data_IF_009043566368
#
_entry.id   IF_009043566368
#
_cell.length_a   1.000
_cell.length_b   1.000
_cell.length_c   1.000
_cell.angle_alpha   90.00
_cell.angle_beta   90.00
_cell.angle_gamma   90.00
#
_symmetry.space_group_name_H-M   'P 1'
#
loop_
_entity.id
_entity.type
_entity.pdbx_description
1 polymer ?
#
# COMPACT_ATOMS: atom_id res chain seq x y z
N UNK A 1 19.55 -30.77 -20.03
CA UNK A 1 20.29 -29.91 -18.58
C UNK A 1 20.81 -28.63 -19.33
N UNK A 2 20.43 -27.41 -19.89
CA UNK A 2 21.08 -26.35 -20.18
C UNK A 2 20.51 -25.63 -19.40
N UNK A 3 21.31 -24.98 -18.30
CA UNK A 3 20.78 -24.14 -16.65
C UNK A 3 21.08 -22.55 -17.99
N UNK A 4 21.67 -22.31 -18.68
CA UNK A 4 21.63 -21.06 -19.05
C UNK A 4 20.37 -20.41 -19.90
N UNK A 5 19.87 -20.90 -20.36
CA UNK A 5 18.49 -20.33 -20.59
C UNK A 5 17.50 -19.68 -19.80
N UNK A 6 17.45 -20.43 -18.27
CA UNK A 6 16.59 -19.53 -17.40
C UNK A 6 16.92 -18.62 -16.92
N UNK A 7 18.33 -18.27 -17.10
CA UNK A 7 19.34 -16.77 -16.46
C UNK A 7 18.75 -15.65 -17.31
N UNK A 8 18.42 -16.03 -18.91
CA UNK A 8 18.05 -14.83 -19.69
C UNK A 8 16.91 -13.88 -18.99
N UNK A 9 15.60 -14.43 -19.02
CA UNK A 9 14.24 -13.66 -18.39
C UNK A 9 15.51 -12.51 -16.93
N UNK A 10 16.02 -12.97 -15.88
CA UNK A 10 16.45 -12.08 -15.01
C UNK A 10 17.54 -11.41 -15.32
N UNK A 11 18.45 -11.71 -16.37
CA UNK A 11 19.33 -10.85 -16.97
C UNK A 11 18.71 -10.00 -18.01
N UNK A 12 17.49 -9.93 -18.80
CA UNK A 12 16.85 -8.91 -19.05
C UNK A 12 15.90 -8.27 -18.46
N UNK A 13 15.49 -9.03 -17.55
CA UNK A 13 14.79 -7.42 -16.06
C UNK A 13 15.83 -6.82 -15.16
N UNK A 14 17.03 -7.72 -15.07
CA UNK A 14 18.24 -6.72 -14.45
C UNK A 14 18.57 -5.47 -15.60
N UNK A 15 18.70 -5.65 -16.73
CA UNK A 15 19.60 -4.55 -18.09
C UNK A 15 17.99 -3.52 -17.72
N UNK A 16 16.40 -3.86 -17.73
CA UNK A 16 15.19 -2.64 -17.54
C UNK A 16 15.18 -2.41 -16.54
N UNK A 17 15.78 -2.80 -15.67
CA UNK A 17 15.98 -2.03 -14.07
C UNK A 17 16.65 -0.94 -14.33
N UNK A 18 17.69 -1.13 -14.61
CA UNK A 18 19.62 -0.54 -14.49
C UNK A 18 18.38 0.90 -15.71
N UNK A 19 18.23 0.40 -17.12
CA UNK A 19 17.89 1.29 -17.60
C UNK A 19 16.33 2.42 -16.93
N UNK A 20 15.70 1.68 -16.43
CA UNK A 20 14.63 2.63 -15.53
C UNK A 20 15.13 3.68 -14.67
N UNK A 21 16.59 3.29 -13.47
CA UNK A 21 16.96 3.93 -12.64
C UNK A 21 17.73 5.14 -13.58
N UNK A 22 18.42 4.44 -14.48
CA UNK A 22 19.02 5.23 -15.50
C UNK A 22 18.02 6.37 -16.12
N UNK A 23 17.47 5.98 -16.63
CA UNK A 23 16.16 7.39 -16.95
C UNK A 23 16.02 8.03 -16.46
N UNK A 24 15.37 7.72 -14.76
CA UNK A 24 14.67 8.11 -14.12
C UNK A 24 16.04 9.19 -13.21
N UNK A 25 17.24 8.91 -13.26
CA UNK A 25 17.92 9.43 -12.44
C UNK A 25 18.23 11.08 -13.77
N UNK A 26 18.64 10.39 -14.98
CA UNK A 26 18.84 11.47 -16.18
C UNK A 26 17.36 12.57 -16.03
N UNK A 27 16.26 12.08 -16.21
CA UNK A 27 14.65 12.94 -15.91
C UNK A 27 14.94 13.58 -14.54
N UNK A 28 15.63 13.59 -13.80
CA UNK A 28 15.56 14.51 -12.58
C UNK A 28 16.49 15.66 -12.71
N UNK A 29 17.99 14.81 -13.16
CA UNK A 29 18.85 16.00 -13.18
C UNK A 29 18.87 16.74 -14.48
N UNK A 30 18.56 15.98 -15.74
CA UNK A 30 19.02 16.71 -16.79
C UNK A 30 18.17 18.15 -16.84
N UNK A 31 16.94 18.59 -16.55
CA UNK A 31 16.02 19.92 -15.85
C UNK A 31 16.82 20.45 -15.18
N UNK A 32 17.61 20.24 -14.37
CA UNK A 32 18.44 20.90 -13.33
C UNK A 32 19.85 21.62 -13.51
N UNK A 33 20.58 20.89 -14.74
CA UNK A 33 21.36 21.57 -15.83
C UNK A 33 21.37 22.21 -16.82
N UNK A 34 20.14 21.78 -17.56
CA UNK A 34 19.49 22.76 -18.65
C UNK A 34 18.55 23.72 -18.47
N UNK A 35 17.95 23.85 -17.30
CA UNK A 35 17.60 24.34 -16.96
C UNK A 35 18.31 26.33 -16.43
N UNK A 36 17.07 27.30 -16.45
CA UNK A 36 18.20 28.40 -15.89
C UNK A 36 18.35 28.47 -14.52
N UNK A 37 19.13 28.93 -14.21
CA UNK A 37 20.19 28.65 -13.03
C UNK A 37 19.18 29.11 -11.71
N UNK A 38 19.13 28.33 -10.95
CA UNK A 38 18.13 28.41 -9.81
C UNK A 38 18.36 29.64 -9.11
N UNK A 39 17.53 30.53 -8.89
CA UNK A 39 17.98 31.90 -7.64
C UNK A 39 16.87 31.37 -6.69
N UNK A 40 18.08 31.02 -5.34
CA UNK A 40 17.58 30.80 -4.54
C UNK A 40 17.91 32.11 -3.31
N UNK A 41 16.24 32.12 -3.05
CA UNK A 41 15.95 33.36 -1.83
C UNK A 41 14.81 32.68 -1.42
N UNK A 42 14.88 33.50 -0.09
CA UNK A 42 14.20 33.25 1.10
C UNK A 42 12.87 32.99 1.17
N UNK A 43 12.27 33.72 -0.54
CA UNK A 43 10.40 33.74 -0.60
C UNK A 43 10.38 32.61 -1.41
N UNK A 44 11.03 32.05 -2.14
CA UNK A 44 11.49 30.91 -3.19
C UNK A 44 11.15 29.78 -2.29
N UNK A 45 12.03 29.53 -1.20
CA UNK A 45 12.43 28.25 -0.77
C UNK A 45 11.80 28.21 0.94
N UNK A 46 10.29 29.16 0.57
CA UNK A 46 9.74 29.34 1.62
C UNK A 46 8.06 28.19 1.65
N UNK A 47 7.95 27.28 2.43
CA UNK A 47 6.31 26.65 2.55
C UNK A 47 5.31 27.58 1.47
N UNK A 48 4.63 27.51 0.92
CA UNK A 48 3.99 28.33 0.30
C UNK A 48 2.11 28.34 1.27
N UNK A 49 2.64 29.53 2.03
CA UNK A 49 0.88 30.01 2.68
C UNK A 49 0.12 31.27 2.33
N UNK A 50 0.30 31.27 1.08
CA UNK A 50 0.21 33.15 0.61
C UNK A 50 -0.09 34.38 0.74
N UNK A 51 1.98 34.03 1.13
CA UNK A 51 2.58 35.25 0.93
C UNK A 51 2.54 35.25 2.22
N UNK A 52 2.26 34.73 3.60
CA UNK A 52 2.47 34.69 4.82
C UNK A 52 3.71 33.78 5.31
N UNK A 53 4.50 34.27 6.17
CA UNK A 53 5.43 33.40 7.02
C UNK A 53 4.86 32.02 7.66
N UNK A 54 4.98 30.65 6.92
CA UNK A 54 4.55 29.32 7.57
C UNK A 54 4.62 29.29 8.75
N UNK A 55 3.53 29.40 9.66
CA UNK A 55 3.25 29.42 10.95
C UNK A 55 4.36 27.72 11.56
N UNK A 56 5.13 27.93 12.14
CA UNK A 56 6.21 26.72 12.83
C UNK A 56 5.36 26.25 13.76
N UNK A 57 3.99 26.14 14.02
CA UNK A 57 3.29 25.57 15.36
C UNK A 57 3.30 24.25 15.46
N UNK A 58 2.75 23.84 16.63
CA UNK A 58 2.45 22.38 16.40
C UNK A 58 1.46 21.68 15.24
N UNK A 59 2.16 20.61 14.54
CA UNK A 59 1.39 20.21 13.36
C UNK A 59 0.12 19.70 14.14
N UNK A 60 -0.93 19.75 13.47
CA UNK A 60 -2.22 19.54 13.83
C UNK A 60 -1.96 18.09 14.03
N UNK A 61 -2.36 16.97 14.85
CA UNK A 61 -2.52 15.51 14.72
C UNK A 61 -3.22 15.33 13.58
N UNK A 62 -2.89 14.35 12.71
CA UNK A 62 -3.90 13.58 11.69
C UNK A 62 -4.43 12.73 12.33
N UNK A 63 -5.83 13.04 11.45
CA UNK A 63 -7.43 11.53 11.66
C UNK A 63 -6.61 10.40 12.35
N UNK A 64 -7.15 9.67 13.19
CA UNK A 64 -7.14 8.12 13.45
C UNK A 64 -7.31 7.26 12.38
N UNK A 65 -8.36 7.77 11.67
CA UNK A 65 -8.91 7.31 9.97
C UNK A 65 -7.73 6.83 9.11
N UNK A 66 -6.75 7.12 9.05
CA UNK A 66 -5.45 6.51 8.57
C UNK A 66 -5.21 5.60 9.09
N UNK A 67 -4.77 5.06 10.18
CA UNK A 67 -4.10 4.58 10.89
C UNK A 67 -5.08 3.14 10.84
N UNK A 68 -6.56 3.17 10.86
CA UNK A 68 -7.58 2.47 10.50
C UNK A 68 -7.43 1.47 8.73
N UNK A 69 -7.50 2.67 8.35
CA UNK A 69 -7.31 1.77 6.72
C UNK A 69 -6.34 0.97 6.66
N UNK A 70 -5.07 2.04 6.91
CA UNK A 70 -3.63 1.15 7.15
C UNK A 70 -3.49 -0.22 8.00
N UNK A 71 -4.16 -0.35 8.91
CA UNK A 71 -4.22 -1.63 9.81
C UNK A 71 -4.74 -2.21 8.87
N UNK A 72 -6.40 -2.18 8.54
CA UNK A 72 -7.38 -3.34 7.63
C UNK A 72 -6.48 -3.27 6.46
N UNK A 73 -5.62 -2.63 5.65
CA UNK A 73 -4.87 -3.10 4.48
C UNK A 73 -3.41 -4.14 4.56
N UNK A 74 -2.94 -3.82 5.66
CA UNK A 74 -1.73 -5.03 6.23
C UNK A 74 -2.29 -6.06 6.57
N UNK A 75 -3.64 -5.93 7.32
CA UNK A 75 -4.17 -7.56 7.37
C UNK A 75 -5.13 -8.09 6.16
N UNK A 76 -5.42 -7.33 4.93
CA UNK A 76 -5.81 -7.47 4.00
C UNK A 76 -4.20 -8.04 3.14
N UNK A 77 -3.00 -7.45 3.41
CA UNK A 77 -2.21 -8.01 2.68
C UNK A 77 -1.76 -9.36 3.05
N UNK A 78 -1.70 -9.11 3.99
CA UNK A 78 -1.36 -10.99 5.08
C UNK A 78 -1.98 -11.91 4.46
N UNK A 79 -3.50 -11.87 3.92
CA UNK A 79 -4.45 -12.64 3.57
C UNK A 79 -4.00 -13.45 2.18
N UNK A 80 -3.86 -12.40 1.43
CA UNK A 80 -3.38 -12.29 -0.04
C UNK A 80 -2.09 -13.37 0.16
N UNK A 81 -1.16 -12.89 0.79
CA UNK A 81 0.39 -13.14 0.85
C UNK A 81 0.17 -15.22 0.93
N UNK A 82 -0.51 -15.57 2.06
CA UNK A 82 -1.21 -16.71 2.32
C UNK A 82 -2.33 -17.49 1.16
N UNK A 83 -2.81 -16.58 0.32
CA UNK A 83 -3.60 -17.45 -0.52
C UNK A 83 -2.69 -17.82 -1.99
N UNK A 84 -1.39 -16.33 -2.30
CA UNK A 84 -0.66 -17.13 -3.07
C UNK A 84 0.35 -17.84 -2.52
N UNK A 85 1.03 -18.50 -1.61
CA UNK A 85 1.57 -19.17 -1.27
C UNK A 85 0.72 -20.58 -1.08
N UNK A 86 -0.49 -20.53 -1.10
CA UNK A 86 -1.53 -21.94 -1.03
C UNK A 86 -1.56 -22.21 -2.41
N UNK A 87 -1.81 -21.23 -3.46
CA UNK A 87 -2.10 -21.18 -4.79
C UNK A 87 -1.19 -21.71 -5.70
N UNK A 88 0.05 -21.32 -5.27
CA UNK A 88 1.55 -21.96 -5.98
C UNK A 88 1.49 -23.51 -5.82
N UNK A 89 0.99 -23.73 -4.16
CA UNK A 89 1.40 -25.04 -3.64
C UNK A 89 0.21 -26.71 -4.17
N UNK A 90 -1.08 -25.55 -4.36
CA UNK A 90 -2.33 -26.15 -4.48
C UNK A 90 -2.50 -27.54 -5.46
N UNK A 91 -1.76 -27.64 -6.32
CA UNK A 91 -2.15 -28.79 -6.97
C UNK A 91 -1.23 -30.16 -6.55
N UNK A 92 -0.01 -29.67 -5.57
CA UNK A 92 0.52 -30.48 -4.59
C UNK A 92 -0.29 -31.05 -3.68
N UNK A 93 -0.77 -30.20 -2.98
CA UNK A 93 -1.45 -30.46 -1.29
C UNK A 93 -3.37 -31.11 -1.96
N UNK A 94 -3.79 -30.78 -2.92
CA UNK A 94 -5.28 -31.19 -3.38
C UNK A 94 -4.86 -32.76 -3.77
N UNK A 95 -4.13 -33.09 -4.17
CA UNK A 95 -3.35 -34.91 -4.11
C UNK A 95 -4.53 -35.37 -2.84
N UNK A 96 -5.00 -36.69 -3.29
CA UNK A 96 -5.58 -37.72 -2.42
C UNK A 96 -4.10 -38.09 -1.39
N UNK A 97 -4.54 -38.35 -0.05
CA UNK A 97 -3.29 -38.70 1.24
C UNK A 97 -3.07 -40.18 0.58
N UNK A 98 -3.46 -41.41 -0.07
CA UNK A 98 -2.44 -42.15 -0.45
C UNK A 98 -1.41 -41.70 -1.23
N UNK A 99 -1.48 -40.45 -2.26
CA UNK A 99 -0.46 -39.89 -3.13
C UNK A 99 0.40 -38.86 -2.22
N UNK A 100 -0.04 -38.56 -1.14
CA UNK A 100 1.33 -38.12 0.22
C UNK A 100 0.90 -36.59 -0.16
N UNK A 101 -0.45 -36.12 -0.27
CA UNK A 101 -1.14 -34.62 -0.21
C UNK A 101 -2.19 -35.17 0.89
N UNK A 102 -2.71 -33.44 0.91
CA UNK A 102 -3.53 -33.05 2.04
C UNK A 102 -5.22 -33.65 1.46
N UNK A 103 -5.76 -33.74 0.32
CA UNK A 103 -7.25 -34.06 -0.45
C UNK A 103 -7.85 -32.67 -0.41
N UNK A 104 -8.97 -32.97 -0.69
CA UNK A 104 -10.24 -31.83 -0.04
C UNK A 104 -10.02 -30.90 1.08
N UNK A 105 -9.64 -31.65 2.17
CA UNK A 105 -9.07 -30.97 3.21
C UNK A 105 -8.83 -29.54 2.91
N UNK A 106 -7.87 -29.51 2.50
CA UNK A 106 -6.89 -27.79 2.04
C UNK A 106 -8.23 -27.37 0.87
N UNK A 107 -9.14 -27.22 0.51
CA UNK A 107 -9.59 -26.41 0.37
C UNK A 107 -10.93 -25.96 1.53
N UNK A 108 -11.35 -26.93 2.30
CA UNK A 108 -12.00 -27.06 3.46
C UNK A 108 -11.36 -25.67 3.76
N UNK A 109 -9.88 -26.09 4.73
CA UNK A 109 -9.48 -25.20 5.48
C UNK A 109 -8.97 -23.57 4.68
N UNK A 110 -8.50 -23.33 3.36
CA UNK A 110 -8.65 -22.25 2.95
C UNK A 110 -9.76 -21.36 2.60
N UNK A 111 -10.88 -22.24 2.64
CA UNK A 111 -12.35 -20.74 2.95
C UNK A 111 -12.97 -20.59 4.23
N UNK A 112 -12.36 -22.10 5.03
CA UNK A 112 -12.73 -21.20 6.77
C UNK A 112 -11.57 -20.16 6.58
N UNK A 113 -10.53 -19.90 6.50
CA UNK A 113 -9.76 -18.85 6.66
C UNK A 113 -10.07 -17.87 6.42
N UNK A 114 -10.18 -17.85 4.80
CA UNK A 114 -11.13 -16.74 4.30
C UNK A 114 -12.23 -16.12 4.81
N UNK A 115 -13.10 -16.86 5.32
CA UNK A 115 -14.73 -16.70 5.66
C UNK A 115 -14.15 -15.77 7.04
N UNK A 116 -13.39 -16.25 8.12
CA UNK A 116 -13.23 -16.04 9.54
C UNK A 116 -11.92 -14.08 9.29
N UNK A 117 -11.63 -14.45 8.03
CA UNK A 117 -10.86 -13.02 8.21
C UNK A 117 -11.70 -11.90 7.15
N UNK A 118 -12.91 -12.32 6.68
CA UNK A 118 -13.63 -11.37 6.07
C UNK A 118 -15.06 -10.95 6.84
N UNK A 119 -15.27 -11.90 7.50
CA UNK A 119 -15.97 -12.01 8.55
C UNK A 119 -15.24 -10.87 9.85
N UNK A 120 -14.09 -10.48 9.67
CA UNK A 120 -13.69 -9.00 10.47
C UNK A 120 -13.46 -7.92 9.74
N UNK A 121 -13.20 -8.29 8.53
CA UNK A 121 -13.42 -7.13 7.30
C UNK A 121 -15.05 -6.33 7.09
N UNK A 122 -16.00 -7.31 7.02
CA UNK A 122 -17.09 -6.82 7.10
C UNK A 122 -17.80 -6.13 8.37
N UNK A 123 -16.89 -6.74 9.39
CA UNK A 123 -17.45 -6.49 10.70
C UNK A 123 -16.83 -4.70 10.64
N UNK A 124 -15.80 -4.33 10.32
CA UNK A 124 -15.01 -3.17 10.24
C UNK A 124 -15.53 -2.44 9.32
N UNK A 125 -16.37 -2.81 8.20
CA UNK A 125 -16.70 -2.34 7.14
C UNK A 125 -18.58 -1.60 8.07
N UNK A 126 -19.34 -2.38 8.73
CA UNK A 126 -19.90 -2.41 9.29
C UNK A 126 -20.16 -1.69 10.49
N UNK A 127 -19.29 -1.51 11.20
CA UNK A 127 -19.15 -0.61 12.51
C UNK A 127 -18.35 0.97 11.70
N UNK A 128 -18.87 0.78 10.32
CA UNK A 128 -18.27 2.49 10.01
C UNK A 128 -17.11 3.25 10.70
N UNK A 129 -16.31 1.83 10.53
CA UNK A 129 -14.76 2.40 10.81
C UNK A 129 -13.61 3.32 9.91
N UNK A 130 -14.76 3.12 8.76
CA UNK A 130 -14.28 3.51 7.10
C UNK A 130 -14.86 4.74 6.86
N UNK A 131 -16.27 5.46 7.91
CA UNK A 131 -17.04 6.31 7.80
C UNK A 131 -15.55 7.96 7.49
N UNK A 132 -16.12 8.69 6.12
CA UNK A 132 -14.91 9.77 6.20
C UNK A 132 -16.12 10.74 6.55
N UNK A 133 -17.04 10.71 6.87
CA UNK A 133 -18.23 12.36 6.59
C UNK A 133 -18.32 12.47 8.25
N UNK A 134 -17.13 13.10 8.56
CA UNK A 134 -17.31 13.62 9.94
C UNK A 134 -18.05 15.50 9.43
N UNK A 135 -18.45 15.76 9.20
CA UNK A 135 -18.95 17.08 8.59
C UNK A 135 -20.74 17.58 9.06
N UNK A 136 -21.13 16.41 10.18
CA UNK A 136 -21.92 16.64 11.09
C UNK A 136 -21.43 16.97 12.37
N UNK A 137 -20.74 18.57 12.38
CA UNK A 137 -20.81 19.30 13.31
C UNK A 137 -22.02 19.29 13.83
N UNK A 138 -21.85 18.95 15.05
CA UNK A 138 -24.12 19.26 15.98
C UNK A 138 -23.63 20.93 16.18
N UNK A 139 -24.68 21.52 15.71
CA UNK A 139 -24.85 23.20 15.86
C UNK A 139 -24.22 23.32 17.06
N UNK A 140 -23.32 23.70 17.47
CA UNK A 140 -23.00 24.30 18.49
C UNK A 140 -23.29 25.27 19.24
N UNK A 141 -24.98 24.89 20.35
CA UNK A 141 -25.60 25.61 20.79
C UNK A 141 -25.04 26.97 21.63
N UNK A 142 -25.03 27.80 21.11
CA UNK A 142 -24.16 29.10 21.47
C UNK A 142 -25.33 29.46 22.56
N UNK A 143 -24.39 29.69 23.98
CA UNK A 143 -25.31 30.30 25.20
C UNK A 143 -25.71 31.26 25.04
N UNK A 144 -27.23 31.19 24.71
CA UNK A 144 -28.09 32.17 24.61
C UNK A 144 -28.05 33.14 25.89
N UNK A 145 -27.33 34.43 25.47
CA UNK A 145 -27.02 35.64 26.80
C UNK A 145 -28.38 35.93 27.70
#
# INVERSE_FOLDING_TARGET
MHPAEHFWPFIMFGVMLVAAIGFSIIAVTLPSILGPRKTHNAIKDSAYECGLPAESGTPPRFSVKFYVVAMLFILFDIEVVFLVAWGVLYRKLIRPEAAGGIGWTVLIVAVVFLLILEAGHIYAWRSGALDWASWRSRPQKEPRA
#
